data_IF_598879103305
#
_entry.id   IF_598879103305
#
_cell.length_a   1.000
_cell.length_b   1.000
_cell.length_c   1.000
_cell.angle_alpha   90.00
_cell.angle_beta   90.00
_cell.angle_gamma   90.00
#
_symmetry.space_group_name_H-M   'P 1'
#
loop_
_entity.id
_entity.type
_entity.pdbx_description
1 polymer ?
#
# COMPACT_ATOMS: atom_id res chain seq x y z
N UNK A 1 -47.06 -2.35 1.82
CA UNK A 1 -46.00 -2.78 2.17
C UNK A 1 -45.14 -2.32 3.50
N UNK A 2 -45.35 -2.98 4.55
CA UNK A 2 -44.35 -3.02 5.72
C UNK A 2 -43.02 -2.80 5.30
N UNK A 3 -42.06 -2.20 5.40
CA UNK A 3 -40.85 -2.28 4.98
C UNK A 3 -40.07 -2.79 6.44
N UNK A 4 -39.65 -3.94 6.09
CA UNK A 4 -39.58 -4.67 7.50
C UNK A 4 -37.55 -4.34 7.50
N UNK A 5 -37.06 -4.28 8.81
CA UNK A 5 -35.61 -3.62 8.88
C UNK A 5 -34.44 -4.79 7.84
N UNK A 6 -34.86 -6.00 7.83
CA UNK A 6 -34.18 -6.97 6.71
C UNK A 6 -34.16 -6.64 5.37
N UNK A 7 -35.49 -5.99 5.17
CA UNK A 7 -35.79 -5.27 3.57
C UNK A 7 -34.50 -3.82 3.13
N UNK A 8 -34.97 -3.22 4.32
CA UNK A 8 -34.36 -2.11 4.29
C UNK A 8 -32.73 -2.37 3.94
N UNK A 9 -32.51 -2.85 4.71
CA UNK A 9 -30.80 -3.31 5.00
C UNK A 9 -30.23 -3.95 3.74
N UNK A 10 -31.43 -4.98 3.27
CA UNK A 10 -30.64 -5.70 1.81
C UNK A 10 -30.79 -4.49 0.58
N UNK A 11 -31.72 -3.43 0.51
CA UNK A 11 -31.68 -2.66 -0.34
C UNK A 11 -30.99 -1.90 -0.01
N UNK A 12 -30.49 -1.26 1.02
CA UNK A 12 -28.96 -0.25 0.95
C UNK A 12 -27.76 -0.94 0.53
N UNK A 13 -27.93 -3.04 1.05
CA UNK A 13 -26.55 -3.39 0.02
C UNK A 13 -26.44 -3.43 -1.22
N UNK A 14 -27.60 -3.34 -1.78
CA UNK A 14 -27.69 -3.99 -3.40
C UNK A 14 -27.65 -2.42 -3.84
N UNK A 15 -28.13 -1.15 -3.42
CA UNK A 15 -27.28 -0.24 -3.60
C UNK A 15 -25.80 0.66 -3.61
N UNK A 16 -25.30 -0.27 -2.40
CA UNK A 16 -23.70 0.04 -2.57
C UNK A 16 -22.98 -0.75 -3.00
N UNK A 17 -23.52 -2.09 -3.72
CA UNK A 17 -22.80 -3.26 -4.49
C UNK A 17 -22.38 -2.29 -5.75
N UNK A 18 -23.83 -1.99 -6.52
CA UNK A 18 -24.07 -1.33 -7.82
C UNK A 18 -23.15 -0.13 -7.79
N UNK A 19 -23.15 0.58 -6.67
CA UNK A 19 -22.18 2.00 -6.82
C UNK A 19 -20.73 1.14 -7.03
N UNK A 20 -20.14 0.15 -5.82
CA UNK A 20 -18.71 -0.51 -6.24
C UNK A 20 -18.25 -1.33 -7.80
N UNK A 21 -19.68 -1.70 -8.53
CA UNK A 21 -19.59 -1.85 -9.61
C UNK A 21 -19.26 -1.08 -10.88
N UNK A 22 -20.20 -0.05 -10.57
CA UNK A 22 -19.61 1.22 -11.63
C UNK A 22 -18.49 1.69 -11.50
N UNK A 23 -18.19 1.89 -10.06
CA UNK A 23 -16.75 2.55 -9.76
C UNK A 23 -15.79 1.57 -10.48
N UNK A 24 -16.15 -0.09 -10.37
CA UNK A 24 -14.84 -0.54 -10.93
C UNK A 24 -14.64 -0.71 -12.12
N UNK A 25 -15.88 -0.40 -13.14
CA UNK A 25 -15.85 -0.47 -14.54
C UNK A 25 -15.24 0.31 -15.01
N UNK A 26 -15.51 1.78 -14.39
CA UNK A 26 -15.02 2.95 -15.18
C UNK A 26 -13.55 3.70 -14.65
N UNK A 27 -12.82 2.49 -14.29
CA UNK A 27 -11.52 2.55 -13.34
C UNK A 27 -11.63 3.57 -12.76
N UNK A 28 -12.54 3.53 -11.55
CA UNK A 28 -12.61 4.51 -10.64
C UNK A 28 -13.15 6.24 -10.75
N UNK A 29 -12.79 6.48 -12.53
CA UNK A 29 -13.36 7.76 -12.39
C UNK A 29 -14.54 8.52 -11.83
N UNK A 30 -15.52 7.72 -11.99
CA UNK A 30 -16.82 8.21 -10.72
C UNK A 30 -16.58 7.66 -9.78
N UNK A 31 -16.74 8.45 -8.72
CA UNK A 31 -16.75 8.02 -7.19
C UNK A 31 -17.65 7.09 -7.21
N UNK A 32 -17.99 6.34 -6.18
CA UNK A 32 -19.28 4.65 -5.71
C UNK A 32 -19.87 5.79 -5.24
N UNK A 33 -19.63 6.92 -4.12
CA UNK A 33 -20.56 7.83 -3.47
C UNK A 33 -21.31 8.57 -4.54
N UNK A 34 -21.43 8.95 -5.47
CA UNK A 34 -22.03 9.89 -6.43
C UNK A 34 -22.77 8.44 -6.99
N UNK A 35 -22.87 7.96 -7.59
CA UNK A 35 -23.64 6.52 -8.00
C UNK A 35 -24.41 6.45 -6.44
N UNK A 36 -24.37 5.94 -5.70
CA UNK A 36 -25.40 5.63 -4.53
C UNK A 36 -25.93 6.77 -4.18
N UNK A 37 -25.67 8.09 -3.92
CA UNK A 37 -26.12 9.27 -3.82
C UNK A 37 -27.33 9.46 -5.26
N UNK A 38 -27.15 9.11 -6.28
CA UNK A 38 -27.96 9.21 -7.41
C UNK A 38 -29.06 8.53 -7.79
N UNK A 39 -28.43 6.89 -6.84
CA UNK A 39 -29.50 6.06 -7.00
C UNK A 39 -30.25 6.11 -5.20
N UNK A 40 -30.15 6.96 -4.55
CA UNK A 40 -31.06 7.22 -3.56
C UNK A 40 -32.21 8.10 -3.84
N UNK A 41 -31.43 9.10 -4.65
CA UNK A 41 -32.06 10.40 -4.82
C UNK A 41 -33.55 9.97 -6.03
N UNK A 42 -32.94 8.79 -6.56
CA UNK A 42 -33.88 8.33 -7.90
C UNK A 42 -35.45 7.31 -7.37
N UNK A 43 -34.86 6.42 -5.64
CA UNK A 43 -35.28 5.67 -5.28
C UNK A 43 -36.20 6.43 -4.48
N UNK A 44 -36.30 7.30 -3.99
CA UNK A 44 -36.89 8.18 -3.13
C UNK A 44 -38.03 9.04 -3.89
N UNK A 45 -37.47 8.98 -5.58
CA UNK A 45 -38.56 9.51 -6.29
C UNK A 45 -39.37 8.58 -6.67
N UNK A 46 -39.15 7.37 -6.93
CA UNK A 46 -39.98 6.87 -7.68
C UNK A 46 -40.49 5.55 -7.23
N UNK A 47 -40.18 4.20 -5.52
CA UNK A 47 -40.28 3.46 -4.65
C UNK A 47 -39.90 3.74 -3.62
N UNK A 48 -39.66 4.43 -3.13
CA UNK A 48 -39.26 3.77 -1.84
C UNK A 48 -40.12 4.97 -0.62
N UNK A 49 -40.81 4.80 -0.05
CA UNK A 49 -41.49 5.74 1.10
C UNK A 49 -40.40 6.91 1.80
N UNK A 50 -41.26 8.00 2.08
CA UNK A 50 -40.28 9.04 2.60
C UNK A 50 -40.44 9.05 3.81
N UNK A 51 -41.18 7.86 5.09
CA UNK A 51 -40.85 7.47 6.37
C UNK A 51 -40.07 5.93 6.47
N UNK A 52 -39.36 5.40 5.25
CA UNK A 52 -38.56 4.65 5.52
C UNK A 52 -37.46 4.69 6.52
N UNK A 53 -37.11 5.18 6.74
CA UNK A 53 -35.99 5.32 8.45
C UNK A 53 -36.71 5.31 9.46
N UNK A 54 -37.93 5.83 9.86
CA UNK A 54 -38.87 5.50 10.67
C UNK A 54 -39.61 4.09 11.26
N UNK A 55 -40.15 4.01 10.29
CA UNK A 55 -40.76 2.81 10.17
C UNK A 55 -39.44 1.08 10.12
N UNK A 56 -38.55 1.33 9.60
CA UNK A 56 -37.68 0.49 9.74
C UNK A 56 -36.76 -0.03 11.31
N UNK A 57 -37.16 0.63 12.42
CA UNK A 57 -35.83 0.36 13.36
C UNK A 57 -34.95 1.39 13.16
N UNK A 58 -34.28 1.80 11.42
CA UNK A 58 -33.13 2.29 11.52
C UNK A 58 -32.92 3.16 12.70
N UNK A 59 -33.40 4.05 12.76
CA UNK A 59 -33.12 4.94 13.99
C UNK A 59 -32.21 4.45 15.18
N UNK A 60 -32.64 3.67 15.73
CA UNK A 60 -31.95 2.82 17.09
C UNK A 60 -30.71 2.09 16.75
N UNK A 61 -30.34 1.83 15.33
CA UNK A 61 -29.14 1.47 15.03
C UNK A 61 -28.64 2.27 14.72
N UNK A 62 -28.68 3.41 14.02
CA UNK A 62 -27.78 4.43 13.69
C UNK A 62 -26.79 4.89 14.80
N UNK A 63 -27.63 4.53 16.09
CA UNK A 63 -27.08 5.35 17.47
C UNK A 63 -26.03 4.45 18.20
N UNK A 64 -25.97 3.23 17.95
CA UNK A 64 -25.10 2.49 18.17
C UNK A 64 -24.27 2.52 16.86
N UNK A 65 -24.20 1.86 15.79
CA UNK A 65 -23.25 2.15 14.54
C UNK A 65 -22.45 3.26 14.73
N UNK A 66 -23.19 4.48 15.01
CA UNK A 66 -22.38 5.94 14.77
C UNK A 66 -21.53 5.68 16.09
N UNK A 67 -21.94 5.13 17.34
CA UNK A 67 -20.98 4.69 18.46
C UNK A 67 -19.69 3.73 17.96
N UNK A 68 -19.93 3.11 17.38
CA UNK A 68 -18.86 1.85 16.92
C UNK A 68 -18.17 2.45 16.01
N UNK A 69 -18.22 3.26 15.01
CA UNK A 69 -17.68 3.93 14.15
C UNK A 69 -16.23 4.55 14.42
N UNK A 70 -17.25 5.77 15.81
CA UNK A 70 -16.45 6.77 16.74
C UNK A 70 -14.98 6.24 17.36
N UNK A 71 -15.83 5.18 18.23
CA UNK A 71 -14.58 4.17 18.35
C UNK A 71 -13.58 3.37 17.69
N UNK A 72 -13.90 2.79 16.57
CA UNK A 72 -13.12 2.46 15.85
C UNK A 72 -12.12 3.73 15.19
N UNK A 73 -12.61 4.67 14.25
CA UNK A 73 -12.08 5.21 13.93
C UNK A 73 -11.11 6.43 15.03
N UNK A 74 -11.48 6.06 16.46
CA UNK A 74 -10.52 6.62 17.51
C UNK A 74 -9.63 5.80 17.84
N UNK A 75 -9.46 4.35 18.04
CA UNK A 75 -8.07 3.85 18.46
C UNK A 75 -7.65 3.25 17.09
N UNK A 76 -8.06 4.20 15.91
CA UNK A 76 -6.44 4.01 14.79
C UNK A 76 -5.71 5.16 14.68
N UNK A 77 -6.07 6.27 15.87
CA UNK A 77 -5.67 7.75 14.98
C UNK A 77 -3.89 7.26 15.85
N UNK A 78 -2.94 7.83 14.89
CA UNK A 78 -1.79 7.52 15.48
C UNK A 78 -1.27 9.25 15.37
N UNK A 79 -1.31 9.91 17.00
CA UNK A 79 -1.11 11.27 16.97
C UNK A 79 0.52 11.94 16.82
N UNK A 80 1.55 10.63 16.34
CA UNK A 80 2.32 11.02 16.20
C UNK A 80 2.75 11.37 14.75
N UNK A 81 1.81 10.78 14.08
CA UNK A 81 1.84 11.04 12.08
C UNK A 81 1.20 12.56 12.03
N UNK A 82 0.08 12.59 13.24
CA UNK A 82 -0.58 14.17 13.27
C UNK A 82 0.46 15.15 13.35
N UNK A 83 1.30 14.91 14.57
CA UNK A 83 2.32 16.39 14.51
C UNK A 83 3.52 16.10 13.52
N UNK A 84 3.86 15.58 13.39
CA UNK A 84 4.80 15.22 11.71
C UNK A 84 4.28 16.33 10.49
N UNK A 85 2.96 15.87 10.57
CA UNK A 85 2.20 16.28 9.17
C UNK A 85 1.69 17.55 9.42
N UNK A 86 1.48 18.53 10.66
CA UNK A 86 0.91 19.37 11.14
C UNK A 86 0.25 20.33 9.89
N UNK A 87 1.21 20.58 8.69
CA UNK A 87 0.57 21.42 7.56
C UNK A 87 -0.70 20.82 7.09
N UNK A 88 -0.86 19.62 6.53
CA UNK A 88 -2.10 18.68 6.29
C UNK A 88 -3.44 19.30 6.70
N UNK A 89 -2.83 18.69 8.16
CA UNK A 89 -4.19 18.78 9.19
C UNK A 89 -4.74 20.58 9.35
N UNK A 90 -3.64 21.40 9.43
CA UNK A 90 -4.09 22.87 8.91
C UNK A 90 -4.96 23.22 7.65
N UNK A 91 -4.32 22.35 6.58
CA UNK A 91 -5.30 22.76 5.35
C UNK A 91 -6.37 21.83 5.62
N UNK A 92 -6.58 20.89 5.86
CA UNK A 92 -7.70 20.40 6.06
C UNK A 92 -8.86 20.60 6.68
N UNK A 93 -8.43 21.51 8.24
CA UNK A 93 -9.22 21.94 8.67
C UNK A 93 -9.63 23.35 8.21
N UNK A 94 -8.62 24.15 7.28
CA UNK A 94 -9.38 25.58 6.73
C UNK A 94 -10.06 25.26 5.63
N UNK A 95 -10.06 24.20 4.88
CA UNK A 95 -10.98 23.28 3.43
C UNK A 95 -12.34 23.35 4.42
N UNK A 96 -12.76 22.35 5.77
CA UNK A 96 -13.68 21.87 6.41
C UNK A 96 -14.42 23.37 6.81
N UNK A 97 -13.73 24.34 7.57
CA UNK A 97 -13.84 25.70 7.65
C UNK A 97 -14.47 26.68 6.78
N UNK A 98 -13.93 26.61 5.40
CA UNK A 98 -14.50 27.02 4.19
C UNK A 98 -15.39 27.03 3.57
N UNK A 99 -16.08 25.22 3.54
CA UNK A 99 -16.84 24.97 3.29
C UNK A 99 -18.13 24.35 4.25
N UNK A 100 -18.24 24.99 5.67
CA UNK A 100 -18.47 25.39 6.55
C UNK A 100 -19.43 26.95 6.53
N UNK A 101 -18.60 27.82 6.40
CA UNK A 101 -18.96 28.89 6.29
C UNK A 101 -19.64 29.39 4.44
N UNK A 102 -19.36 28.33 3.40
CA UNK A 102 -19.54 28.86 2.30
C UNK A 102 -21.16 28.17 2.65
N UNK A 103 -21.32 26.89 2.43
CA UNK A 103 -22.32 25.75 2.87
C UNK A 103 -23.44 26.78 3.82
N UNK A 104 -22.68 27.01 4.84
CA UNK A 104 -23.59 27.76 6.14
C UNK A 104 -24.41 29.02 5.87
N UNK A 105 -23.69 29.80 4.81
CA UNK A 105 -24.02 31.08 4.63
C UNK A 105 -24.81 31.22 3.51
N UNK A 106 -24.39 30.68 2.08
CA UNK A 106 -25.22 30.77 1.06
C UNK A 106 -26.31 29.90 0.99
N UNK A 107 -25.77 28.71 1.55
CA UNK A 107 -26.99 27.99 1.53
C UNK A 107 -28.45 27.59 2.22
N UNK A 108 -27.79 28.53 3.45
CA UNK A 108 -29.05 29.42 4.15
C UNK A 108 -29.74 30.34 3.79
N UNK A 109 -29.37 30.86 2.82
CA UNK A 109 -29.93 31.58 2.15
C UNK A 109 -31.16 31.65 1.21
N UNK A 110 -30.50 30.23 0.49
CA UNK A 110 -31.41 30.01 -0.67
C UNK A 110 -31.95 28.84 -0.25
N UNK A 111 -31.86 27.64 0.35
CA UNK A 111 -31.98 27.32 0.83
C UNK A 111 -33.05 26.58 2.48
N UNK A 112 -32.51 27.70 3.30
CA UNK A 112 -33.21 27.58 4.47
C UNK A 112 -31.78 26.71 5.84
N UNK A 113 -32.01 26.97 6.99
CA UNK A 113 -30.81 26.22 7.70
C UNK A 113 -30.84 24.92 8.02
N UNK A 114 -31.86 24.55 7.75
CA UNK A 114 -31.83 22.69 7.95
C UNK A 114 -31.60 22.10 6.67
N UNK A 115 -31.91 22.46 5.49
CA UNK A 115 -31.31 21.31 4.30
C UNK A 115 -29.88 21.86 4.09
N UNK A 116 -29.29 23.32 4.43
CA UNK A 116 -28.10 23.45 4.57
C UNK A 116 -27.24 22.78 5.71
N UNK A 117 -27.93 22.40 6.59
CA UNK A 117 -26.85 21.77 7.50
C UNK A 117 -26.41 20.30 6.98
N UNK A 118 -27.56 19.68 6.29
CA UNK A 118 -27.60 18.29 5.52
C UNK A 118 -26.47 17.76 5.03
N UNK A 119 -26.68 18.95 3.78
CA UNK A 119 -25.56 18.97 2.78
C UNK A 119 -23.73 19.27 3.34
N UNK A 120 -23.61 19.66 4.48
CA UNK A 120 -22.47 19.90 4.79
C UNK A 120 -22.01 18.13 5.17
N UNK A 121 -22.13 17.48 5.89
CA UNK A 121 -21.10 16.30 6.04
C UNK A 121 -20.47 15.50 4.51
N UNK A 122 -21.62 15.61 3.38
CA UNK A 122 -20.86 14.65 2.10
C UNK A 122 -19.97 15.25 1.65
N UNK A 123 -19.99 16.52 1.83
CA UNK A 123 -18.85 17.61 0.81
C UNK A 123 -17.82 18.01 1.52
N UNK A 124 -17.50 17.94 2.96
CA UNK A 124 -16.57 17.63 3.93
C UNK A 124 -15.31 16.33 3.62
N UNK A 125 -16.30 15.39 3.48
CA UNK A 125 -16.19 14.05 3.38
C UNK A 125 -15.06 13.98 1.83
N UNK A 126 -15.77 14.34 0.95
CA UNK A 126 -14.92 14.53 -0.59
C UNK A 126 -13.98 15.26 -0.98
N UNK A 127 -14.21 16.39 0.13
CA UNK A 127 -12.71 17.12 0.01
C UNK A 127 -11.44 16.84 0.84
N UNK A 128 -11.69 16.25 1.35
CA UNK A 128 -10.36 15.16 2.57
C UNK A 128 -9.67 14.45 1.43
N UNK A 129 -10.42 13.70 0.39
CA UNK A 129 -9.21 12.81 -0.53
C UNK A 129 -8.99 13.51 -1.18
N UNK A 130 -9.38 14.60 -2.17
CA UNK A 130 -8.66 15.45 -2.74
C UNK A 130 -7.56 16.36 -2.50
N UNK A 131 -7.64 16.90 -1.22
CA UNK A 131 -5.97 17.31 -0.77
C UNK A 131 -5.28 16.35 0.04
N UNK A 132 -5.25 15.48 -0.23
CA UNK A 132 -4.62 14.31 0.71
C UNK A 132 -3.78 13.59 -0.59
N UNK A 133 -4.28 13.65 -1.44
CA UNK A 133 -3.95 12.97 -3.13
C UNK A 133 -2.62 14.48 -4.03
N UNK A 134 -3.00 15.60 -3.16
CA UNK A 134 -1.93 16.43 -3.31
C UNK A 134 -0.59 16.81 -2.77
N UNK A 135 -0.68 16.04 -1.40
CA UNK A 135 0.94 16.26 -0.17
C UNK A 135 1.17 14.60 -0.03
N UNK A 136 0.43 14.09 -0.67
CA UNK A 136 1.04 12.04 -0.85
C UNK A 136 1.25 11.63 -2.32
N UNK A 137 1.93 12.03 -3.53
CA UNK A 137 2.09 10.91 -4.84
C UNK A 137 2.91 9.87 -4.24
N UNK A 138 1.75 8.38 -3.82
CA UNK A 138 2.95 7.17 -3.81
C UNK A 138 2.14 6.48 -2.23
N UNK A 139 1.01 6.15 -2.69
CA UNK A 139 0.50 4.53 -2.06
C UNK A 139 -1.17 5.07 -1.83
N UNK A 140 -2.12 4.08 -2.47
CA UNK A 140 -3.29 3.63 -2.58
C UNK A 140 -3.53 3.01 -1.44
N UNK A 141 -4.02 2.69 -0.27
CA UNK A 141 -4.40 2.14 0.19
C UNK A 141 -5.86 1.36 0.00
N UNK A 142 -6.14 0.72 -0.44
CA UNK A 142 -7.52 -0.38 -0.78
C UNK A 142 -7.98 -0.28 0.50
N UNK A 143 -9.40 -0.23 0.43
CA UNK A 143 -10.92 0.03 1.44
C UNK A 143 -11.10 -1.00 1.30
N UNK A 144 -10.77 -2.21 2.47
CA UNK A 144 -11.39 -3.10 2.45
C UNK A 144 -12.86 -3.54 3.17
N UNK A 145 -14.22 -3.92 2.12
CA UNK A 145 -15.20 -3.64 2.38
C UNK A 145 -15.60 -5.15 3.18
N UNK A 146 -16.76 -5.46 3.96
CA UNK A 146 -16.64 -6.28 4.61
C UNK A 146 -17.58 -7.43 4.17
N UNK A 147 -17.68 -7.18 2.53
CA UNK A 147 -18.39 -8.30 1.67
C UNK A 147 -17.15 -9.25 1.38
N UNK A 148 -16.06 -8.65 0.98
CA UNK A 148 -14.70 -9.46 0.83
C UNK A 148 -14.25 -10.32 1.98
N UNK A 149 -14.34 -10.40 3.19
CA UNK A 149 -14.47 -11.37 4.10
C UNK A 149 -14.87 -12.53 3.83
N UNK A 150 -16.30 -12.37 3.56
CA UNK A 150 -17.01 -13.76 3.30
C UNK A 150 -17.07 -14.62 2.36
N UNK A 151 -16.20 -13.81 1.26
CA UNK A 151 -16.03 -14.56 0.18
C UNK A 151 -14.78 -15.00 -0.76
N UNK A 152 -13.89 -15.25 0.47
CA UNK A 152 -12.54 -16.05 0.24
C UNK A 152 -11.79 -15.08 -0.70
N UNK A 153 -12.04 -13.92 -1.01
CA UNK A 153 -11.24 -13.06 -2.02
C UNK A 153 -10.68 -11.31 -1.42
N UNK A 154 -9.36 -11.87 -0.46
CA UNK A 154 -8.86 -10.28 -0.18
C UNK A 154 -7.68 -9.66 -1.21
N UNK A 155 -7.66 -8.75 -1.11
CA UNK A 155 -6.53 -8.38 -2.06
C UNK A 155 -5.41 -8.54 -1.73
N UNK A 156 -4.68 -8.72 -3.11
CA UNK A 156 -2.99 -9.34 -2.66
C UNK A 156 -2.10 -8.03 -1.41
N UNK A 157 -2.32 -7.47 -0.92
CA UNK A 157 -1.49 -6.39 -0.16
C UNK A 157 -2.32 -6.05 0.72
N UNK A 158 -2.30 -7.27 1.78
CA UNK A 158 -2.40 -6.89 3.41
C UNK A 158 -0.13 -6.90 3.74
N UNK A 159 -0.08 -5.92 4.69
CA UNK A 159 1.17 -5.95 5.26
C UNK A 159 1.12 -7.19 6.23
N UNK A 160 2.31 -7.99 5.89
CA UNK A 160 2.64 -8.94 6.97
C UNK A 160 2.69 -8.75 8.23
N UNK A 161 1.87 -7.63 9.18
CA UNK A 161 2.03 -7.22 10.81
C UNK A 161 0.40 -7.31 11.08
N UNK A 162 0.17 -8.51 11.35
CA UNK A 162 -0.47 -8.86 12.17
C UNK A 162 -0.28 -9.20 13.52
N UNK A 163 0.57 -8.70 14.46
CA UNK A 163 1.10 -9.36 15.74
C UNK A 163 -0.36 -9.46 16.51
N UNK A 164 -0.99 -10.40 16.83
CA UNK A 164 -1.64 -11.34 17.92
C UNK A 164 -1.11 -10.32 18.90
N UNK A 165 -1.66 -9.46 19.67
CA UNK A 165 -1.57 -8.65 20.71
C UNK A 165 -2.05 -9.75 21.58
N UNK A 166 -1.37 -10.88 22.06
CA UNK A 166 -1.24 -11.33 23.15
C UNK A 166 -0.60 -10.81 24.46
N UNK A 167 -1.41 -9.59 24.77
CA UNK A 167 -0.97 -9.53 26.01
C UNK A 167 -2.31 -9.72 27.00
N UNK A 168 -1.63 -10.58 27.80
CA UNK A 168 -2.46 -11.36 28.60
C UNK A 168 -1.19 -12.06 29.56
N UNK A 169 -0.91 -11.84 30.68
CA UNK A 169 -0.39 -12.39 31.91
C UNK A 169 -0.94 -14.20 32.33
N UNK A 170 -0.32 -15.20 31.45
CA UNK A 170 -0.77 -16.64 31.97
C UNK A 170 -0.58 -17.14 33.07
N UNK A 171 -1.50 -16.51 34.36
CA UNK A 171 -1.05 -16.94 35.20
C UNK A 171 -2.77 -16.77 35.80
N UNK A 172 -3.84 -17.96 35.17
CA UNK A 172 -4.97 -18.38 36.23
C UNK A 172 -5.33 -19.24 35.27
N UNK A 173 -5.97 -20.45 35.63
CA UNK A 173 -6.47 -21.49 34.67
C UNK A 173 -7.92 -21.61 34.30
N UNK A 174 -7.92 -21.57 33.23
CA UNK A 174 -9.90 -21.62 32.79
C UNK A 174 -9.51 -22.65 31.57
N UNK A 175 -9.75 -23.73 31.30
CA UNK A 175 -10.76 -24.82 30.24
C UNK A 175 -9.64 -24.47 28.71
N UNK A 176 -8.64 -25.36 29.24
CA UNK A 176 -7.93 -26.57 28.04
C UNK A 176 -9.27 -27.67 27.86
N UNK A 177 -10.08 -27.48 26.72
CA UNK A 177 -10.65 -28.83 26.17
C UNK A 177 -9.75 -29.54 25.76
N UNK A 178 -9.71 -30.78 26.22
CA UNK A 178 -9.12 -31.72 25.68
C UNK A 178 -9.39 -32.53 24.35
N UNK A 179 -8.96 -32.43 23.56
CA UNK A 179 -8.45 -33.58 22.41
C UNK A 179 -7.27 -34.04 22.60
N UNK A 180 -7.33 -35.71 23.13
CA UNK A 180 -6.60 -36.61 22.50
C UNK A 180 -6.85 -37.75 21.71
N UNK A 181 -6.36 -37.91 21.08
CA UNK A 181 -5.65 -39.11 20.23
C UNK A 181 -5.24 -38.90 19.08
N UNK A 182 -3.96 -39.45 18.49
CA UNK A 182 -3.56 -39.96 17.27
C UNK A 182 -1.77 -39.51 16.97
N UNK A 183 -1.04 -39.36 18.08
CA UNK A 183 0.24 -39.74 18.00
C UNK A 183 0.61 -41.26 17.56
N UNK A 184 1.32 -41.10 16.06
CA UNK A 184 1.78 -42.34 15.30
C UNK A 184 2.55 -41.03 14.03
N UNK A 185 1.79 -40.59 13.33
CA UNK A 185 2.37 -40.09 12.20
C UNK A 185 3.05 -38.75 12.88
N UNK A 186 2.16 -37.44 13.48
CA UNK A 186 2.50 -36.53 14.13
C UNK A 186 3.85 -36.21 14.47
N UNK A 187 4.80 -37.08 14.60
CA UNK A 187 6.41 -36.60 15.12
C UNK A 187 7.28 -36.10 14.15
N UNK A 188 7.08 -36.95 12.87
CA UNK A 188 7.60 -36.87 11.84
C UNK A 188 7.41 -35.67 10.56
N UNK A 189 5.80 -35.34 10.47
CA UNK A 189 5.22 -34.28 9.95
C UNK A 189 6.26 -33.13 10.74
N UNK A 190 5.64 -32.94 12.00
CA UNK A 190 6.19 -32.10 12.99
C UNK A 190 7.40 -31.12 12.49
N UNK A 191 8.37 -32.34 13.00
CA UNK A 191 9.57 -32.09 12.85
C UNK A 191 10.23 -31.38 11.03
N UNK A 192 9.64 -32.18 10.06
CA UNK A 192 9.85 -31.00 8.67
C UNK A 192 8.98 -29.90 8.85
N UNK A 193 7.51 -29.84 9.17
CA UNK A 193 7.16 -28.49 8.94
C UNK A 193 7.79 -27.27 10.10
N UNK A 194 8.77 -27.90 11.20
CA UNK A 194 9.85 -27.23 11.97
C UNK A 194 10.67 -26.74 11.03
N UNK A 195 11.77 -27.36 10.34
CA UNK A 195 12.53 -27.22 9.44
C UNK A 195 12.47 -26.05 8.79
N UNK A 196 11.41 -26.86 7.83
CA UNK A 196 10.36 -25.41 7.27
C UNK A 196 10.39 -24.04 7.69
N UNK A 197 9.80 -23.98 8.89
CA UNK A 197 9.60 -22.55 9.63
C UNK A 197 10.93 -22.26 9.73
N UNK A 198 11.96 -22.85 10.60
CA UNK A 198 13.42 -22.16 10.19
C UNK A 198 14.35 -21.69 9.21
N UNK A 199 13.41 -22.61 8.01
CA UNK A 199 14.35 -21.76 6.54
C UNK A 199 13.82 -20.83 6.95
N UNK A 200 12.34 -20.63 6.81
CA UNK A 200 11.39 -19.37 6.39
C UNK A 200 11.70 -18.05 7.07
N UNK A 201 12.10 -18.67 8.32
CA UNK A 201 12.27 -17.35 9.06
C UNK A 201 13.85 -16.92 8.81
N UNK A 202 14.74 -17.76 8.41
CA UNK A 202 16.06 -17.54 8.29
C UNK A 202 16.51 -16.89 6.64
N UNK A 203 15.76 -16.80 5.55
CA UNK A 203 14.97 -16.38 4.78
C UNK A 203 14.39 -14.94 5.06
N UNK A 204 13.34 -14.67 5.67
CA UNK A 204 12.87 -13.68 5.88
C UNK A 204 13.88 -12.70 6.39
N UNK A 205 15.15 -13.04 7.54
CA UNK A 205 16.60 -12.22 8.21
C UNK A 205 17.16 -11.99 7.34
N UNK A 206 17.22 -12.78 6.17
CA UNK A 206 18.57 -12.24 5.16
C UNK A 206 17.47 -11.14 4.70
N UNK A 207 16.09 -11.34 3.75
CA UNK A 207 15.92 -9.95 3.21
C UNK A 207 15.42 -8.80 4.31
N UNK A 208 15.54 -8.90 5.12
CA UNK A 208 15.20 -7.79 6.28
C UNK A 208 16.46 -7.14 6.55
N UNK A 209 17.50 -7.95 6.43
CA UNK A 209 19.06 -7.30 6.44
C UNK A 209 19.49 -7.08 5.04
N UNK A 210 19.13 -7.36 4.22
CA UNK A 210 19.38 -6.90 2.77
C UNK A 210 18.53 -5.35 2.71
N UNK A 211 17.51 -5.44 2.77
CA UNK A 211 16.29 -4.53 2.85
C UNK A 211 17.37 -2.31 3.32
N UNK A 212 17.70 -3.17 4.95
CA UNK A 212 18.71 -2.20 5.36
C UNK A 212 20.27 -2.16 4.72
N UNK A 213 20.33 -3.09 4.13
CA UNK A 213 21.79 -2.68 3.29
C UNK A 213 21.87 -1.68 2.36
N UNK A 214 20.81 -1.84 1.40
CA UNK A 214 20.29 -1.16 0.48
C UNK A 214 19.85 -0.05 0.93
N UNK A 215 19.40 0.64 1.09
CA UNK A 215 18.53 1.94 2.04
C UNK A 215 19.80 2.35 2.97
N UNK A 216 21.11 1.42 2.88
CA UNK A 216 21.83 2.83 3.66
C UNK A 216 22.75 3.07 3.30
N UNK A 217 22.75 5.05 3.50
CA UNK A 217 23.90 5.69 2.40
C UNK A 217 25.06 5.48 2.79
N UNK A 218 25.87 5.34 1.59
CA UNK A 218 27.38 5.10 1.64
C UNK A 218 28.08 6.47 0.98
N UNK A 219 29.08 6.42 0.78
CA UNK A 219 30.25 7.38 0.45
C UNK A 219 31.00 6.71 -0.48
N UNK A 220 30.59 6.98 -1.90
CA UNK A 220 31.38 6.27 -2.63
C UNK A 220 32.60 7.05 -3.48
N UNK A 221 32.20 8.70 -2.97
CA UNK A 221 32.83 9.70 -3.58
C UNK A 221 33.17 11.16 -2.75
N UNK A 222 34.32 11.16 -2.16
CA UNK A 222 34.44 12.36 -1.33
C UNK A 222 33.00 13.47 -1.07
N UNK A 223 32.40 12.69 -0.09
CA UNK A 223 31.37 14.03 0.61
C UNK A 223 29.68 13.79 -0.04
N UNK A 224 29.74 12.80 -1.06
CA UNK A 224 28.28 12.77 -1.50
C UNK A 224 27.42 11.19 -1.33
N UNK A 225 26.60 11.05 -0.05
CA UNK A 225 26.11 10.43 0.39
C UNK A 225 25.07 9.91 -1.05
N UNK A 226 25.11 8.52 -1.54
CA UNK A 226 24.30 8.05 -2.27
C UNK A 226 23.49 6.79 -1.38
N UNK A 227 22.50 6.15 -1.71
CA UNK A 227 21.80 5.10 -1.89
C UNK A 227 22.30 3.73 -2.45
N UNK A 228 22.31 2.81 -2.02
CA UNK A 228 22.42 1.31 -2.99
C UNK A 228 22.02 1.39 -4.56
N UNK A 229 20.66 1.39 -4.07
CA UNK A 229 19.63 1.65 -5.38
C UNK A 229 20.17 2.66 -6.48
N UNK A 230 20.94 4.17 -5.93
CA UNK A 230 20.97 4.76 -6.71
C UNK A 230 22.55 4.77 -7.52
N UNK A 231 23.37 3.97 -6.54
CA UNK A 231 24.92 3.10 -7.35
C UNK A 231 24.35 2.21 -8.27
N UNK A 232 23.62 0.96 -8.30
CA UNK A 232 22.98 0.55 -9.07
C UNK A 232 22.23 0.82 -10.35
N UNK A 233 21.70 1.89 -10.20
CA UNK A 233 21.62 2.62 -11.43
C UNK A 233 22.81 3.38 -12.32
N UNK A 234 23.50 4.00 -11.83
CA UNK A 234 24.91 4.22 -12.20
C UNK A 234 25.34 2.66 -13.33
N UNK A 235 25.20 1.89 -12.52
CA UNK A 235 25.80 0.83 -12.93
C UNK A 235 25.31 -0.03 -14.07
N UNK A 236 23.73 0.33 -14.21
CA UNK A 236 22.83 -0.29 -15.03
C UNK A 236 23.22 0.36 -16.40
N UNK A 237 23.76 1.96 -16.21
CA UNK A 237 23.33 2.61 -17.03
C UNK A 237 25.19 2.50 -17.73
N UNK A 238 26.13 1.95 -17.05
CA UNK A 238 27.80 2.23 -17.20
C UNK A 238 27.68 0.72 -17.92
N UNK A 239 27.74 -0.04 -18.19
CA UNK A 239 27.46 -1.36 -18.92
C UNK A 239 27.24 -1.49 -20.16
N UNK A 240 26.04 -0.29 -20.18
CA UNK A 240 25.74 -0.28 -21.88
C UNK A 240 26.00 1.44 -22.62
N UNK A 241 26.44 2.22 -21.64
CA UNK A 241 27.01 3.55 -22.46
C UNK A 241 25.73 4.30 -22.56
N UNK A 242 24.65 4.00 -23.28
CA UNK A 242 23.22 4.49 -24.04
C UNK A 242 22.28 3.50 -23.50
N UNK A 243 21.38 3.95 -22.32
CA UNK A 243 20.41 3.23 -21.90
C UNK A 243 19.09 3.85 -22.48
N UNK A 244 17.43 3.09 -23.07
CA UNK A 244 16.81 3.87 -22.59
C UNK A 244 15.87 3.47 -21.15
N UNK A 245 15.11 4.62 -20.83
CA UNK A 245 14.49 4.78 -19.67
C UNK A 245 13.46 3.39 -19.62
N UNK A 246 13.07 2.71 -20.75
CA UNK A 246 12.24 1.63 -20.42
C UNK A 246 13.16 0.06 -20.14
N UNK A 247 14.17 0.33 -20.93
CA UNK A 247 15.69 -0.46 -20.53
C UNK A 247 15.93 -0.25 -19.47
N UNK A 248 15.82 0.50 -18.81
CA UNK A 248 16.48 0.61 -17.15
C UNK A 248 15.36 -0.09 -16.60
N UNK A 249 14.14 0.32 -16.72
CA UNK A 249 12.94 -0.10 -16.14
C UNK A 249 13.30 -2.17 -16.18
N UNK A 250 13.57 -2.61 -17.34
CA UNK A 250 13.60 -3.85 -17.10
C UNK A 250 14.91 -4.44 -16.26
N UNK A 251 16.04 -3.62 -16.60
CA UNK A 251 17.30 -4.15 -16.47
C UNK A 251 17.14 -4.34 -14.90
N UNK A 252 16.27 -3.03 -13.81
CA UNK A 252 16.12 -3.20 -12.11
C UNK A 252 15.34 -3.43 -12.06
N UNK A 253 14.62 -4.16 -12.83
CA UNK A 253 12.77 -4.61 -12.21
C UNK A 253 12.12 -4.10 -11.24
N UNK A 254 11.70 -2.47 -11.67
CA UNK A 254 11.45 -1.56 -11.48
C UNK A 254 10.09 -0.75 -12.17
N UNK A 255 9.00 -0.40 -11.79
CA UNK A 255 8.40 0.39 -12.67
C UNK A 255 8.72 1.82 -13.17
N UNK A 256 8.21 1.66 -14.47
CA UNK A 256 9.04 2.60 -15.08
C UNK A 256 8.83 4.38 -15.02
N UNK A 257 7.50 4.75 -13.62
CA UNK A 257 7.75 5.56 -12.46
C UNK A 257 8.74 5.67 -11.52
N UNK A 258 9.41 4.82 -10.90
CA UNK A 258 10.51 4.80 -10.13
C UNK A 258 11.54 4.77 -10.85
N UNK A 259 11.69 4.53 -12.03
CA UNK A 259 12.88 4.61 -12.83
C UNK A 259 13.29 5.90 -12.66
N UNK A 260 12.50 7.01 -13.40
CA UNK A 260 11.95 8.25 -13.73
C UNK A 260 12.46 8.92 -12.75
N UNK A 261 11.79 8.87 -11.41
CA UNK A 261 12.31 9.44 -10.27
C UNK A 261 13.48 9.37 -10.02
N UNK A 262 14.31 8.24 -10.22
CA UNK A 262 15.60 7.57 -9.76
C UNK A 262 16.18 8.56 -10.97
N UNK A 263 16.25 8.73 -12.15
CA UNK A 263 16.84 9.30 -13.16
C UNK A 263 16.97 11.17 -13.10
N UNK A 264 15.70 11.15 -12.35
CA UNK A 264 15.65 12.82 -12.13
C UNK A 264 16.50 12.69 -10.89
N UNK A 265 16.71 12.36 -9.54
CA UNK A 265 17.36 12.75 -8.79
C UNK A 265 18.82 12.28 -9.15
N UNK A 266 19.32 11.42 -9.92
CA UNK A 266 20.68 11.34 -10.30
C UNK A 266 21.07 11.90 -11.16
N UNK A 267 19.96 12.64 -12.19
CA UNK A 267 20.74 14.05 -12.92
C UNK A 267 20.67 15.34 -12.06
N UNK A 268 19.84 15.41 -11.28
CA UNK A 268 20.10 16.30 -10.11
C UNK A 268 21.26 16.53 -9.41
N UNK A 269 21.81 15.26 -8.92
CA UNK A 269 23.43 15.29 -8.61
C UNK A 269 23.96 15.15 -9.82
N UNK A 270 23.78 14.87 -10.63
CA UNK A 270 25.01 15.50 -11.82
C UNK A 270 25.68 14.30 -11.76
N UNK A 271 25.38 13.01 -11.39
CA UNK A 271 25.79 11.12 -12.08
C UNK A 271 25.77 10.98 -13.23
N UNK A 272 24.19 11.20 -13.94
CA UNK A 272 23.57 11.12 -15.22
C UNK A 272 23.04 12.35 -15.75
N UNK A 273 23.23 12.21 -17.24
CA UNK A 273 22.73 13.39 -18.19
C UNK A 273 21.35 12.69 -19.03
N UNK A 274 20.37 13.26 -19.62
CA UNK A 274 19.46 13.01 -20.20
C UNK A 274 19.93 13.39 -21.36
N UNK A 275 19.56 12.67 -22.82
CA UNK A 275 19.56 12.71 -23.85
C UNK A 275 18.29 12.45 -24.53
N UNK A 276 17.92 13.08 -26.04
CA UNK A 276 16.84 12.44 -26.93
C UNK A 276 17.36 12.04 -27.54
N UNK A 277 17.38 10.94 -28.46
CA UNK A 277 17.74 9.77 -29.09
C UNK A 277 17.46 10.69 -30.22
N UNK A 278 18.82 10.21 -31.11
CA UNK A 278 18.99 10.89 -32.40
C UNK A 278 18.31 10.16 -33.50
N UNK A 279 18.17 9.19 -33.47
CA UNK A 279 17.13 7.87 -33.93
C UNK A 279 15.49 8.06 -34.34
N UNK A 280 15.36 8.36 -32.60
CA UNK A 280 13.76 8.50 -32.60
C UNK A 280 13.81 9.51 -31.29
N UNK A 281 13.25 10.91 -31.88
CA UNK A 281 12.93 11.99 -30.68
C UNK A 281 11.79 11.67 -29.80
N UNK A 282 11.25 10.53 -29.96
CA UNK A 282 10.47 10.36 -28.71
C UNK A 282 10.98 9.29 -27.54
N UNK A 283 12.30 9.10 -27.98
CA UNK A 283 13.11 8.03 -27.17
C UNK A 283 13.63 9.10 -26.34
N UNK A 284 13.84 9.13 -24.72
CA UNK A 284 15.04 9.33 -23.72
C UNK A 284 16.47 8.60 -23.50
N UNK A 285 17.01 8.60 -23.89
CA UNK A 285 18.92 7.96 -23.36
C UNK A 285 18.85 8.56 -21.88
N UNK A 286 19.64 7.99 -21.83
CA UNK A 286 20.35 8.25 -20.09
C UNK A 286 22.16 7.76 -20.31
N UNK A 287 22.38 8.54 -20.20
CA UNK A 287 24.19 8.59 -20.05
C UNK A 287 25.08 9.17 -18.89
N UNK A 288 26.00 8.09 -18.56
CA UNK A 288 26.70 8.59 -17.19
C UNK A 288 27.56 9.62 -17.55
N UNK A 289 27.81 10.94 -16.46
CA UNK A 289 28.92 12.28 -16.58
C UNK A 289 29.91 11.37 -16.30
N UNK A 290 31.01 12.40 -16.36
CA UNK A 290 31.88 12.09 -15.89
C UNK A 290 31.99 11.45 -14.13
N UNK A 291 31.46 12.35 -13.43
CA UNK A 291 30.98 12.40 -11.95
C UNK A 291 30.45 11.12 -12.01
N UNK A 292 29.95 10.37 -13.24
CA UNK A 292 28.71 9.38 -13.13
C UNK A 292 29.83 8.02 -13.54
N UNK A 293 30.74 8.28 -14.41
CA UNK A 293 31.52 7.50 -14.54
C UNK A 293 32.88 7.10 -13.71
N UNK A 294 33.16 7.89 -12.88
CA UNK A 294 34.06 7.88 -11.05
C UNK A 294 33.33 7.10 -10.52
N UNK A 295 31.80 7.52 -10.26
CA UNK A 295 30.94 6.75 -9.60
C UNK A 295 31.36 5.22 -9.84
N UNK A 296 30.55 4.78 -10.97
CA UNK A 296 30.75 3.05 -11.39
C UNK A 296 32.16 2.66 -11.37
N UNK A 297 33.52 3.03 -11.61
CA UNK A 297 34.43 2.67 -11.46
C UNK A 297 34.73 2.28 -9.79
N UNK A 298 34.51 3.55 -8.96
CA UNK A 298 34.46 3.34 -7.26
C UNK A 298 33.83 2.05 -7.00
N UNK A 299 32.27 2.37 -7.56
CA UNK A 299 31.69 0.51 -7.26
C UNK A 299 32.00 -0.47 -7.68
N UNK A 300 32.62 -0.53 -8.92
CA UNK A 300 32.74 -2.01 -8.81
C UNK A 300 34.48 -2.71 -8.42
N UNK A 301 35.20 -1.43 -7.61
CA UNK A 301 36.35 -1.85 -6.94
C UNK A 301 35.33 -1.83 -5.38
N UNK A 302 34.68 -1.75 -4.88
CA UNK A 302 33.77 -1.68 -3.91
C UNK A 302 33.11 -3.22 -4.16
N UNK A 303 32.53 -3.87 -5.29
CA UNK A 303 32.03 -4.89 -5.57
C UNK A 303 32.73 -5.98 -5.12
N UNK A 304 34.06 -5.69 -5.84
CA UNK A 304 34.76 -6.50 -6.14
C UNK A 304 35.45 -7.09 -4.41
N UNK A 305 35.82 -6.20 -3.51
CA UNK A 305 35.74 -6.29 -2.35
C UNK A 305 34.69 -6.84 -1.51
N UNK A 306 33.46 -6.61 -1.82
CA UNK A 306 31.99 -7.29 -0.94
C UNK A 306 32.34 -9.17 -1.51
N UNK A 307 32.28 -8.74 -2.81
CA UNK A 307 32.46 -10.47 -3.62
C UNK A 307 33.51 -11.55 -2.53
N UNK A 308 35.15 -10.79 -2.23
CA UNK A 308 36.23 -11.17 -1.67
C UNK A 308 35.40 -11.89 -0.54
N UNK A 309 34.67 -10.88 -0.05
CA UNK A 309 34.67 -11.74 1.51
C UNK A 309 33.12 -12.50 1.52
N UNK A 310 32.39 -12.02 0.78
CA UNK A 310 31.26 -13.34 0.61
C UNK A 310 31.88 -14.52 0.01
N UNK A 311 33.13 -14.50 -0.86
CA UNK A 311 33.25 -15.91 -1.26
C UNK A 311 34.49 -16.54 -0.05
N UNK A 312 35.13 -15.97 0.92
CA UNK A 312 35.67 -16.09 1.82
C UNK A 312 34.53 -17.23 2.63
N UNK A 313 33.60 -16.27 3.19
CA UNK A 313 32.30 -16.57 3.99
C UNK A 313 31.45 -18.28 3.57
N UNK A 314 31.89 -18.24 1.79
CA UNK A 314 30.99 -19.47 1.65
C UNK A 314 31.92 -20.21 0.99
N UNK A 315 33.21 -20.28 1.11
CA UNK A 315 34.55 -21.36 0.89
C UNK A 315 34.31 -22.65 1.63
N UNK A 316 33.32 -22.79 2.89
CA UNK A 316 32.69 -23.83 3.58
C UNK A 316 32.28 -24.75 3.55
N UNK A 317 31.31 -23.76 2.33
CA UNK A 317 30.70 -25.23 1.41
C UNK A 317 31.07 -25.55 -0.04
N UNK A 318 30.47 -27.14 -0.12
CA UNK A 318 30.87 -27.85 -1.31
C UNK A 318 30.24 -26.74 -2.12
N UNK A 319 30.67 -27.20 -3.71
CA UNK A 319 29.51 -27.24 -5.09
C UNK A 319 28.34 -27.35 -5.16
N UNK A 320 28.58 -28.80 -4.53
CA UNK A 320 27.10 -29.55 -4.67
C UNK A 320 26.13 -28.71 -3.32
N UNK A 321 26.58 -27.87 -2.48
CA UNK A 321 26.27 -27.70 -1.65
C UNK A 321 25.41 -25.93 -1.85
N UNK A 322 26.36 -25.64 -2.15
CA UNK A 322 26.22 -24.22 -3.43
C UNK A 322 25.04 -24.21 -4.43
N UNK A 323 25.19 -25.34 -5.12
CA UNK A 323 24.16 -25.87 -6.36
C UNK A 323 22.59 -26.09 -5.84
N UNK A 324 22.35 -26.77 -4.84
CA UNK A 324 21.33 -26.76 -3.57
C UNK A 324 20.64 -25.43 -3.42
N UNK A 325 21.50 -24.51 -2.92
CA UNK A 325 21.36 -23.48 -2.19
C UNK A 325 20.64 -22.46 -3.19
N UNK A 326 21.43 -22.59 -4.39
CA UNK A 326 20.76 -21.84 -6.01
C UNK A 326 19.72 -22.10 -6.03
N UNK A 327 19.04 -23.36 -6.36
CA UNK A 327 17.99 -23.87 -6.51
C UNK A 327 17.24 -23.46 -5.52
N UNK A 328 17.34 -23.74 -4.12
CA UNK A 328 16.48 -23.30 -3.37
C UNK A 328 15.81 -21.67 -3.24
N UNK A 329 16.78 -20.80 -3.79
CA UNK A 329 16.66 -19.72 -3.81
C UNK A 329 15.80 -19.02 -5.14
N UNK A 330 15.73 -19.92 -6.06
CA UNK A 330 15.35 -20.04 -7.34
C UNK A 330 14.29 -20.26 -7.02
N UNK A 331 13.72 -21.24 -6.35
CA UNK A 331 12.54 -22.05 -6.07
C UNK A 331 11.46 -20.81 -5.37
N UNK A 332 12.33 -20.58 -4.09
CA UNK A 332 11.49 -19.14 -3.30
C UNK A 332 11.34 -18.01 -4.37
N UNK A 333 12.01 -17.68 -5.03
CA UNK A 333 11.83 -16.98 -5.97
C UNK A 333 10.52 -16.97 -6.66
N UNK A 334 10.54 -18.20 -7.49
CA UNK A 334 9.69 -18.40 -7.98
C UNK A 334 8.14 -18.38 -7.28
N UNK A 335 8.16 -19.20 -6.49
CA UNK A 335 6.67 -19.00 -5.25
C UNK A 335 6.43 -17.57 -5.10
N UNK A 336 7.41 -16.89 -5.03
CA UNK A 336 6.86 -15.30 -4.38
C UNK A 336 6.36 -15.00 -5.23
N UNK A 337 6.88 -14.87 -6.68
CA UNK A 337 6.26 -14.00 -7.81
C UNK A 337 5.06 -14.61 -8.72
N UNK A 338 4.89 -15.67 -8.18
CA UNK A 338 3.62 -16.47 -8.55
C UNK A 338 2.34 -15.86 -8.15
N UNK A 339 2.39 -15.32 -6.74
CA UNK A 339 1.52 -14.50 -6.67
C UNK A 339 0.87 -12.98 -7.11
N UNK A 340 1.66 -12.65 -8.08
CA UNK A 340 1.64 -11.50 -8.94
C UNK A 340 0.68 -11.31 -10.14
N UNK A 341 0.65 -12.40 -10.85
CA UNK A 341 -0.11 -12.80 -12.20
C UNK A 341 -1.57 -12.74 -11.77
#
# INVERSE_FOLDING_TARGET
MSWSLAASLVVVCVIMFLGDLVSRKTSSKVSSLIVIALCFMIGFWTVFPKDILDTSMMNSLREITMLYILLQVGARFNLQLVKKDWRVVVTTLAVVAGILVIVGVAGSLIFGRETALVAIPPLTGGGLGGVGNCGRRGRQVPVISPTSLLSGNLPPCLPARWEVFCSGDLSDGADCVMIQSLTGGESMERQETDRIRELMAAVRSVTDAHEKYLSRARDYLDGEKLYMREAHFAIAVGHSGEVTMSELAHQLEITPGAVSQLAQRMEKKGYVERVTCAEDKRKNIVRLTEKGRALYEAHEVYDRAQYQVIARSLARYTPEQLDLFIEMERELSRLLCSEEE
#
